data_IF_745961446497
#
_entry.id   IF_745961446497
#
_cell.length_a   1.000
_cell.length_b   1.000
_cell.length_c   1.000
_cell.angle_alpha   90.00
_cell.angle_beta   90.00
_cell.angle_gamma   90.00
#
_symmetry.space_group_name_H-M   'P 1'
#
loop_
_entity.id
_entity.type
_entity.pdbx_description
1 polymer ?
#
# COMPACT_ATOMS: atom_id res chain seq x y z
N UNK A 1 14.00 -3.67 34.83
CA UNK A 1 12.86 -2.48 35.03
C UNK A 1 12.55 -2.54 33.18
N UNK A 2 10.85 -3.49 33.00
CA UNK A 2 10.51 -3.95 31.82
C UNK A 2 10.49 -2.33 30.87
N UNK A 3 10.89 -2.32 30.14
CA UNK A 3 10.82 -1.11 29.38
C UNK A 3 9.35 -1.55 28.43
N UNK A 4 8.24 -0.86 28.70
CA UNK A 4 7.31 -1.59 27.69
C UNK A 4 7.56 -0.19 26.49
N UNK A 5 7.59 -1.04 25.27
CA UNK A 5 7.57 0.27 24.09
C UNK A 5 5.97 -0.57 23.56
N UNK A 6 4.88 0.87 23.29
CA UNK A 6 3.93 1.27 22.61
C UNK A 6 4.78 1.07 21.04
N UNK A 7 3.66 -0.60 20.72
CA UNK A 7 4.05 -0.54 19.16
C UNK A 7 2.74 0.41 18.40
N UNK A 8 2.66 1.33 17.33
CA UNK A 8 2.01 2.05 16.48
C UNK A 8 2.33 1.80 15.15
N UNK A 9 1.45 1.29 14.36
CA UNK A 9 1.14 1.14 13.21
C UNK A 9 2.86 0.66 12.32
N UNK A 10 2.57 -0.05 11.23
CA UNK A 10 3.57 -1.38 10.21
C UNK A 10 3.56 -0.40 9.05
N UNK A 11 4.46 0.75 8.64
CA UNK A 11 4.66 1.21 7.67
C UNK A 11 6.60 0.71 7.61
N UNK A 12 6.65 -0.28 6.43
CA UNK A 12 7.87 -0.77 5.55
C UNK A 12 8.40 0.68 4.64
N UNK A 13 8.97 1.24 6.21
CA UNK A 13 10.27 2.54 5.78
C UNK A 13 11.25 1.72 4.89
N UNK A 14 12.26 1.91 3.67
CA UNK A 14 13.01 1.64 3.04
C UNK A 14 14.44 1.89 3.84
N UNK A 15 15.27 1.29 4.75
CA UNK A 15 16.22 1.82 5.67
C UNK A 15 17.62 2.54 4.97
N UNK A 16 17.75 2.45 3.69
CA UNK A 16 18.91 2.50 3.45
C UNK A 16 18.95 3.78 2.94
N UNK A 17 18.65 5.31 3.72
CA UNK A 17 18.73 6.86 3.59
C UNK A 17 18.44 7.53 4.87
N UNK A 18 19.70 7.46 5.28
CA UNK A 18 20.20 8.51 6.76
C UNK A 18 20.14 9.63 6.48
N UNK A 19 18.57 9.77 6.00
CA UNK A 19 17.69 11.11 5.98
C UNK A 19 16.71 11.36 6.67
N UNK A 20 16.42 12.42 7.42
CA UNK A 20 15.90 12.98 8.35
C UNK A 20 14.08 12.32 8.45
N UNK A 21 13.33 11.67 8.89
CA UNK A 21 11.90 11.54 8.89
C UNK A 21 11.60 12.93 8.71
N UNK A 22 11.11 13.40 7.87
CA UNK A 22 10.46 14.09 7.48
C UNK A 22 9.00 13.60 7.71
N UNK A 23 8.09 14.06 8.25
CA UNK A 23 6.79 13.37 8.35
C UNK A 23 5.88 13.88 7.33
N UNK A 24 6.36 12.79 6.34
CA UNK A 24 5.49 12.70 4.91
C UNK A 24 4.29 12.10 5.51
N UNK A 25 3.36 13.68 4.70
CA UNK A 25 2.04 13.13 5.05
C UNK A 25 1.57 12.37 3.68
N UNK A 26 1.48 11.18 3.36
CA UNK A 26 1.23 9.99 3.04
C UNK A 26 -0.64 10.18 2.51
N UNK A 27 -0.94 10.46 1.12
CA UNK A 27 -1.97 10.65 0.71
C UNK A 27 -3.09 9.40 1.36
N UNK A 28 -3.63 9.63 1.65
CA UNK A 28 -4.88 8.53 2.03
C UNK A 28 -6.65 8.24 0.56
N UNK A 29 -6.70 6.94 0.50
CA UNK A 29 -7.52 7.12 -0.61
C UNK A 29 -8.66 6.04 0.25
N UNK A 30 -10.00 6.11 0.05
CA UNK A 30 -11.05 5.52 0.01
C UNK A 30 -11.09 4.19 -0.48
N UNK A 31 -11.47 3.35 -0.25
CA UNK A 31 -11.33 1.91 -0.85
C UNK A 31 -12.49 2.00 -2.53
N UNK A 32 -13.12 2.55 -2.08
CA UNK A 32 -14.57 2.74 -3.33
C UNK A 32 -13.73 3.60 -4.72
N UNK A 33 -12.95 4.73 -4.27
CA UNK A 33 -12.36 5.34 -5.56
C UNK A 33 -10.88 4.34 -5.80
N UNK A 34 -10.36 3.31 -4.99
CA UNK A 34 -9.29 2.50 -5.73
C UNK A 34 -9.87 1.40 -6.34
N UNK A 35 -11.17 1.10 -5.89
CA UNK A 35 -12.20 0.04 -6.49
C UNK A 35 -12.42 0.79 -7.92
N UNK A 36 -13.19 1.89 -7.86
CA UNK A 36 -13.43 2.21 -9.09
C UNK A 36 -12.16 2.52 -10.27
N UNK A 37 -10.92 3.19 -9.80
CA UNK A 37 -9.96 3.12 -10.79
C UNK A 37 -9.25 2.51 -11.01
N UNK A 38 -9.63 1.15 -10.64
CA UNK A 38 -9.26 -0.34 -10.76
C UNK A 38 -9.94 -1.08 -11.72
N UNK A 39 -11.01 -0.71 -11.66
CA UNK A 39 -12.36 -1.28 -12.76
C UNK A 39 -12.52 -2.72 -11.66
N UNK A 40 -13.10 -2.13 -10.37
CA UNK A 40 -13.32 -2.94 -9.53
C UNK A 40 -11.78 -4.63 -9.15
N UNK A 41 -10.92 -3.92 -9.17
CA UNK A 41 -9.36 -5.41 -9.30
C UNK A 41 -9.47 -5.44 -10.82
N UNK A 42 -10.38 -5.15 -11.63
CA UNK A 42 -10.33 -6.32 -12.72
C UNK A 42 -9.19 -6.80 -13.32
N UNK A 43 -9.15 -8.20 -13.77
CA UNK A 43 -7.67 -8.64 -14.50
C UNK A 43 -7.14 -8.01 -15.27
N UNK A 44 -8.35 -7.10 -16.31
CA UNK A 44 -7.28 -6.48 -17.32
C UNK A 44 -6.38 -5.30 -17.24
N UNK A 45 -6.26 -4.65 -15.63
CA UNK A 45 -5.61 -3.99 -15.05
C UNK A 45 -4.41 -4.62 -14.00
N UNK A 46 -4.41 -5.86 -14.18
CA UNK A 46 -3.35 -6.84 -13.55
C UNK A 46 -2.23 -6.34 -14.18
N UNK A 47 -1.27 -5.75 -13.36
CA UNK A 47 0.01 -5.82 -13.83
C UNK A 47 0.82 -6.81 -13.56
N UNK A 48 0.70 -7.47 -12.03
CA UNK A 48 1.98 -8.70 -11.78
C UNK A 48 1.00 -9.15 -10.89
N UNK A 49 1.84 -10.24 -10.35
CA UNK A 49 1.53 -10.82 -9.13
C UNK A 49 2.43 -12.01 -8.26
N UNK A 50 2.64 -11.71 -7.51
CA UNK A 50 3.57 -12.72 -6.49
C UNK A 50 3.20 -13.15 -5.20
N UNK A 51 3.95 -14.01 -4.26
CA UNK A 51 3.58 -14.19 -2.93
C UNK A 51 2.99 -13.45 -2.07
N UNK A 52 3.04 -11.55 -2.46
CA UNK A 52 2.45 -10.86 -1.67
C UNK A 52 1.19 -9.89 -2.24
N UNK A 53 0.01 -11.07 -3.37
CA UNK A 53 -0.59 -10.82 -3.69
C UNK A 53 -0.68 -10.04 -5.06
N UNK A 54 -2.05 -9.64 -5.63
CA UNK A 54 -1.62 -8.87 -7.25
C UNK A 54 -1.31 -7.53 -6.96
N UNK A 55 -0.70 -7.11 -8.22
CA UNK A 55 -0.66 -5.24 -8.28
C UNK A 55 -1.68 -5.17 -9.27
N UNK A 56 -1.95 -3.83 -9.41
CA UNK A 56 -2.86 -3.86 -10.24
C UNK A 56 -2.90 -2.25 -10.61
N UNK A 57 -3.07 -1.54 -12.27
CA UNK A 57 -2.66 -0.50 -12.68
C UNK A 57 -4.10 0.21 -11.78
N UNK A 58 -4.49 1.29 -11.34
CA UNK A 58 -5.57 2.37 -11.29
C UNK A 58 -5.16 3.67 -12.33
N UNK A 59 -6.60 4.40 -12.44
CA UNK A 59 -6.20 5.58 -12.85
C UNK A 59 -7.28 6.47 -12.16
N UNK A 60 -6.63 6.90 -11.96
CA UNK A 60 -7.47 8.30 -10.51
C UNK A 60 -8.07 8.93 -11.81
N UNK A 61 -8.98 9.79 -10.95
CA UNK A 61 -10.09 10.99 -11.70
C UNK A 61 -9.07 12.23 -12.28
N UNK A 62 -7.82 12.43 -11.77
CA UNK A 62 -7.36 13.23 -12.66
C UNK A 62 -6.59 12.75 -13.14
N UNK A 63 -6.58 11.70 -13.71
CA UNK A 63 -5.87 11.17 -14.59
C UNK A 63 -4.90 10.65 -14.48
N UNK A 64 -4.26 10.81 -12.90
CA UNK A 64 -3.24 10.02 -12.80
C UNK A 64 -2.83 8.27 -12.65
N UNK A 65 -2.26 7.74 -12.75
CA UNK A 65 -1.82 6.67 -13.17
C UNK A 65 -1.05 6.24 -12.07
N UNK A 66 -1.34 5.00 -11.10
CA UNK A 66 -1.02 4.55 -10.06
C UNK A 66 -0.70 3.22 -9.86
N UNK A 67 -0.15 2.37 -9.30
CA UNK A 67 -0.19 0.89 -8.95
C UNK A 67 -1.09 0.62 -7.60
N UNK A 68 -1.74 -0.08 -7.68
CA UNK A 68 -2.59 -0.88 -6.32
C UNK A 68 -2.18 -2.16 -5.96
N UNK A 69 -1.24 -2.38 -4.90
CA UNK A 69 -1.17 -3.93 -4.29
C UNK A 69 -1.78 -4.10 -3.53
N UNK A 70 -2.94 -5.60 -3.85
CA UNK A 70 -3.59 -5.76 -3.09
C UNK A 70 -2.98 -7.35 -2.08
N UNK A 71 -2.83 -7.02 -0.70
CA UNK A 71 -2.25 -8.02 0.11
C UNK A 71 -3.03 -8.82 0.00
N UNK A 72 -2.20 -10.46 -0.15
CA UNK A 72 -3.29 -11.68 0.05
C UNK A 72 -3.31 -11.70 1.40
N UNK A 73 -4.43 -12.45 1.77
CA UNK A 73 -4.93 -12.77 3.02
C UNK A 73 -4.08 -13.64 4.20
N UNK A 74 -3.02 -14.88 3.08
CA UNK A 74 -2.21 -15.25 3.80
C UNK A 74 -1.02 -14.32 4.17
N UNK A 75 -0.70 -13.12 3.05
CA UNK A 75 0.62 -12.68 3.81
C UNK A 75 0.70 -12.15 4.92
N UNK A 76 1.43 -12.27 5.59
CA UNK A 76 1.50 -11.92 7.02
C UNK A 76 2.46 -10.28 6.98
N UNK A 77 2.10 -9.69 5.76
CA UNK A 77 3.23 -8.53 6.01
C UNK A 77 1.78 -7.59 5.54
N UNK A 78 1.74 -6.51 6.57
CA UNK A 78 0.84 -5.28 6.37
C UNK A 78 -0.09 -5.71 7.12
N UNK A 79 0.09 -6.68 8.50
CA UNK A 79 -0.61 -6.76 9.55
C UNK A 79 -0.04 -6.31 11.02
N UNK A 80 0.09 -4.83 11.22
CA UNK A 80 0.18 -4.41 12.75
C UNK A 80 -1.23 -4.07 12.98
#
# INVERSE_FOLDING_TARGET
>A
MENNVMMEGNVMIDQNAEGKREDVELPLFNLATIATATNNFSSNNKLSEGGFGPVYKATLIDGQEIAVKRLSRSSGQGIE
#
